data_IF_984354421685
#
_entry.id   IF_984354421685
#
_cell.length_a   1.000
_cell.length_b   1.000
_cell.length_c   1.000
_cell.angle_alpha   90.00
_cell.angle_beta   90.00
_cell.angle_gamma   90.00
#
_symmetry.space_group_name_H-M   'P 1'
#
loop_
_entity.id
_entity.type
_entity.pdbx_description
1 polymer ?
#
# COMPACT_ATOMS: atom_id res chain seq x y z
N UNK A 1 -18.10 -5.98 -3.37
CA UNK A 1 -16.67 -5.59 -3.27
C UNK A 1 -16.13 -4.87 -4.15
N UNK A 2 -16.15 -3.63 -3.90
CA UNK A 2 -14.81 -2.50 -4.84
C UNK A 2 -13.94 -3.17 -5.23
N UNK A 3 -13.57 -2.79 -6.56
CA UNK A 3 -12.28 -3.21 -7.24
C UNK A 3 -10.79 -2.81 -6.18
N UNK A 4 -9.87 -3.48 -6.06
CA UNK A 4 -8.86 -3.45 -5.37
C UNK A 4 -8.29 -2.09 -6.04
N UNK A 5 -7.92 -2.03 -7.37
CA UNK A 5 -7.18 -0.45 -7.72
C UNK A 5 -8.62 0.69 -6.90
N UNK A 6 -10.01 0.68 -6.68
CA UNK A 6 -10.47 1.80 -6.39
C UNK A 6 -10.53 1.62 -4.91
N UNK A 7 -10.08 0.78 -4.17
CA UNK A 7 -10.41 0.72 -2.99
C UNK A 7 -8.75 1.35 -2.24
N UNK A 8 -7.58 0.34 -2.70
CA UNK A 8 -6.67 0.40 -1.70
C UNK A 8 -6.62 -0.18 -0.62
N UNK A 9 -7.57 -0.24 0.33
CA UNK A 9 -7.55 -0.51 1.66
C UNK A 9 -6.60 -1.45 2.50
N UNK A 10 -5.88 -2.04 2.29
CA UNK A 10 -4.96 -2.89 2.54
C UNK A 10 -3.98 -2.49 2.27
N UNK A 11 -3.26 -1.65 1.33
CA UNK A 11 -2.06 -1.13 1.66
C UNK A 11 -2.44 0.03 2.56
N UNK A 12 -2.91 0.42 3.88
CA UNK A 12 -3.07 1.47 4.84
C UNK A 12 -2.59 0.60 6.03
N UNK A 13 -1.55 1.30 6.89
CA UNK A 13 -1.35 1.10 7.98
C UNK A 13 -0.37 2.03 8.70
N UNK A 14 -0.29 2.13 9.58
CA UNK A 14 0.76 2.62 10.55
C UNK A 14 1.68 1.53 11.01
N UNK A 15 1.47 0.71 11.17
CA UNK A 15 2.66 -0.45 11.64
C UNK A 15 4.17 -0.72 10.70
N UNK A 16 5.30 -0.38 11.31
CA UNK A 16 6.55 -0.76 10.59
C UNK A 16 5.90 -2.46 10.25
N UNK A 17 6.01 -3.41 11.06
CA UNK A 17 5.96 -4.61 10.78
C UNK A 17 4.97 -5.14 9.85
N UNK A 18 3.73 -3.92 9.42
CA UNK A 18 2.40 -4.71 9.14
C UNK A 18 2.40 -5.71 7.67
N UNK A 19 3.42 -5.68 6.72
CA UNK A 19 3.87 -6.26 5.89
C UNK A 19 5.23 -7.03 5.48
N UNK A 20 5.25 -8.54 6.68
CA UNK A 20 6.38 -8.91 6.46
C UNK A 20 6.95 -9.76 4.70
N UNK A 21 8.21 -9.42 4.47
CA UNK A 21 9.12 -9.99 3.20
C UNK A 21 9.94 -11.00 3.61
N UNK A 22 9.52 -12.30 3.53
CA UNK A 22 10.05 -13.66 3.58
C UNK A 22 11.49 -13.66 2.59
N UNK A 23 12.34 -14.91 2.95
CA UNK A 23 13.39 -14.45 2.09
C UNK A 23 13.13 -15.06 0.97
N UNK A 24 12.53 -16.18 0.11
CA UNK A 24 10.91 -16.29 -1.01
C UNK A 24 10.50 -14.97 -1.87
N UNK A 25 10.36 -13.88 -0.93
CA UNK A 25 9.11 -12.85 -1.56
C UNK A 25 10.67 -12.03 -1.88
N UNK A 26 11.78 -11.42 -1.22
CA UNK A 26 12.59 -10.79 -1.51
C UNK A 26 13.79 -11.39 -2.42
N UNK A 27 14.06 -12.91 -2.99
CA UNK A 27 14.25 -13.44 -3.76
C UNK A 27 13.72 -13.16 -5.45
N UNK A 28 12.24 -12.82 -5.43
CA UNK A 28 11.41 -12.76 -6.65
C UNK A 28 11.66 -10.85 -6.60
N UNK A 29 12.09 -10.10 -5.71
CA UNK A 29 11.96 -9.16 -5.81
C UNK A 29 12.88 -8.47 -6.76
N UNK A 30 12.59 -7.44 -7.86
CA UNK A 30 13.71 -6.53 -8.09
C UNK A 30 14.30 -5.50 -7.16
N UNK A 31 15.41 -4.72 -7.89
CA UNK A 31 16.04 -3.94 -6.97
C UNK A 31 15.27 -3.15 -6.57
N UNK A 32 14.15 -2.40 -7.36
CA UNK A 32 12.95 -1.24 -7.06
C UNK A 32 11.98 -1.56 -5.70
N UNK A 33 11.69 -2.99 -5.84
CA UNK A 33 10.72 -3.36 -4.59
C UNK A 33 11.13 -4.20 -3.38
N UNK A 34 12.63 -4.41 -3.29
CA UNK A 34 13.98 -4.50 -2.49
C UNK A 34 14.39 -2.68 -1.76
N UNK A 35 14.07 -2.21 -2.46
CA UNK A 35 14.40 -0.54 -1.96
C UNK A 35 13.20 -0.28 -1.31
N UNK A 36 12.18 -0.39 -1.44
CA UNK A 36 10.83 -0.02 -0.36
C UNK A 36 10.79 -1.21 0.20
N UNK A 37 11.72 -1.67 1.00
CA UNK A 37 11.55 -2.71 2.31
C UNK A 37 12.06 -1.81 3.25
N UNK A 38 12.40 -2.27 4.53
CA UNK A 38 13.16 -2.01 5.98
C UNK A 38 13.30 -3.60 6.58
N UNK A 39 14.33 -3.40 6.94
CA UNK A 39 14.97 -4.43 7.61
C UNK A 39 14.80 -3.29 9.17
N UNK A 40 13.73 -4.65 10.35
CA UNK A 40 13.60 -4.15 11.78
C UNK A 40 13.81 -5.26 12.33
N UNK A 41 15.50 -5.38 13.21
CA UNK A 41 16.60 -6.30 13.61
C UNK A 41 16.98 -7.32 12.60
N UNK A 42 16.34 -8.48 12.36
CA UNK A 42 16.72 -9.54 11.61
C UNK A 42 15.63 -9.78 10.59
N UNK A 43 14.36 -9.23 10.67
CA UNK A 43 13.15 -9.06 9.75
C UNK A 43 13.58 -8.08 8.76
N UNK A 44 12.80 -8.61 7.57
CA UNK A 44 12.39 -7.35 6.36
C UNK A 44 10.52 -7.30 6.20
N UNK A 45 10.67 -6.00 6.31
CA UNK A 45 9.44 -5.83 5.90
C UNK A 45 8.80 -5.16 4.76
N UNK A 46 7.36 -4.62 4.07
CA UNK A 46 7.70 -3.46 3.32
C UNK A 46 7.90 -2.29 3.83
N UNK A 47 8.53 -1.09 3.63
CA UNK A 47 8.58 0.32 4.27
C UNK A 47 6.60 0.99 3.87
N UNK A 48 6.26 1.21 5.25
CA UNK A 48 5.27 2.10 5.54
C UNK A 48 5.64 3.60 6.24
N UNK A 49 5.24 4.53 5.01
CA UNK A 49 5.13 5.57 4.91
C UNK A 49 4.19 6.52 4.78
N UNK A 50 4.20 7.99 5.74
CA UNK A 50 2.29 8.17 5.17
C UNK A 50 1.34 7.51 5.43
N UNK A 51 1.56 6.35 6.98
CA UNK A 51 0.47 6.12 6.95
C UNK A 51 -0.02 5.07 5.95
N UNK A 52 0.77 4.54 4.80
CA UNK A 52 0.33 3.39 3.67
C UNK A 52 1.92 2.61 3.30
N UNK A 53 1.51 1.64 3.04
CA UNK A 53 2.80 1.06 2.36
C UNK A 53 3.20 1.82 1.27
N UNK A 54 4.89 2.09 1.20
CA UNK A 54 5.74 2.84 0.40
C UNK A 54 5.50 2.44 -1.39
N UNK A 55 4.99 1.31 -1.93
CA UNK A 55 5.00 0.78 -2.81
C UNK A 55 3.41 1.23 -3.88
N UNK A 56 2.55 1.87 -2.47
CA UNK A 56 1.08 2.24 -3.16
C UNK A 56 1.39 3.52 -3.89
N UNK A 57 1.23 3.72 -4.82
CA UNK A 57 0.56 5.35 -5.50
C UNK A 57 -0.38 5.56 -5.78
N UNK A 58 -0.71 6.80 -5.52
CA UNK A 58 -1.91 7.39 -5.96
C UNK A 58 -2.08 8.20 -6.75
N UNK A 59 -3.50 7.75 -7.68
CA UNK A 59 -3.74 8.68 -8.99
C UNK A 59 -5.02 9.63 -8.48
N UNK A 60 -4.82 10.63 -7.79
CA UNK A 60 -5.68 11.83 -7.44
C UNK A 60 -6.10 12.32 -8.30
N UNK A 61 -6.22 12.06 -9.60
CA UNK A 61 -6.85 12.62 -10.64
C UNK A 61 -8.25 11.51 -10.84
N UNK A 62 -7.96 10.53 -10.71
CA UNK A 62 -8.72 9.01 -11.12
C UNK A 62 -9.37 8.87 -10.01
N UNK A 63 -8.77 9.07 -8.71
CA UNK A 63 -9.44 8.12 -7.52
C UNK A 63 -8.61 6.80 -7.51
N UNK A 64 -7.24 6.00 -7.82
CA UNK A 64 -6.77 5.15 -8.11
C UNK A 64 -5.67 5.11 -7.18
N UNK A 65 -5.79 3.76 -6.66
CA UNK A 65 -4.65 3.04 -5.77
C UNK A 65 -4.16 1.67 -6.74
N UNK A 66 -3.00 2.34 -6.56
CA UNK A 66 -1.84 1.70 -7.78
C UNK A 66 -0.63 0.53 -7.35
N UNK A 67 -0.26 -0.40 -6.91
CA UNK A 67 0.96 -0.80 -6.54
C UNK A 67 2.24 -1.15 -7.70
N UNK A 68 2.62 -0.43 -7.30
CA UNK A 68 3.99 -0.51 -8.19
C UNK A 68 4.72 -1.30 -8.01
N UNK A 69 4.91 -2.58 -7.42
CA UNK A 69 5.62 -3.85 -6.90
C UNK A 69 4.66 -4.75 -7.75
N UNK A 70 3.59 -4.11 -8.46
CA UNK A 70 2.30 -5.54 -8.38
C UNK A 70 2.62 -6.73 -8.73
N UNK A 71 3.31 -6.75 -9.90
CA UNK A 71 4.13 -8.63 -9.96
C UNK A 71 4.61 -9.19 -9.39
N UNK A 72 6.10 -8.87 -8.80
CA UNK A 72 6.34 -8.75 -7.36
C UNK A 72 6.31 -8.52 -6.04
N UNK A 73 4.71 -8.32 -5.71
CA UNK A 73 4.46 -8.44 -4.66
C UNK A 73 4.98 -8.88 -3.38
N UNK A 74 4.81 -9.53 -2.37
CA UNK A 74 5.45 -10.61 -1.54
C UNK A 74 3.92 -11.67 -1.28
N UNK A 75 4.18 -12.62 -0.78
CA UNK A 75 3.07 -13.88 -0.86
C UNK A 75 1.89 -12.83 0.30
N UNK A 76 2.10 -12.85 1.36
CA UNK A 76 1.06 -11.88 1.89
C UNK A 76 0.09 -10.98 1.29
N UNK A 77 0.90 -10.08 0.35
CA UNK A 77 -0.05 -9.07 -0.23
C UNK A 77 -0.95 -10.28 -1.64
N UNK A 78 -0.14 -11.25 -2.13
CA UNK A 78 -1.04 -12.64 -3.35
C UNK A 78 -2.08 -12.83 -2.27
N UNK A 79 -1.90 -13.21 -1.53
CA UNK A 79 -2.56 -14.28 -0.65
C UNK A 79 -3.87 -13.31 -0.03
N UNK A 80 -4.01 -12.14 0.13
CA UNK A 80 -5.53 -11.25 -0.01
C UNK A 80 -5.92 -11.48 -0.95
N UNK A 81 -6.87 -12.35 -1.12
CA UNK A 81 -8.23 -12.84 -1.73
C UNK A 81 -9.29 -11.28 -1.38
N UNK A 82 -9.95 -10.46 -2.67
CA UNK A 82 -10.60 -9.79 -2.75
C UNK A 82 -11.97 -10.53 -2.50
N UNK A 83 -12.52 -9.75 -1.60
CA UNK A 83 -14.24 -10.82 -0.96
C UNK A 83 -13.65 -11.58 0.10
N UNK A 84 -12.73 -11.86 0.48
CA UNK A 84 -12.47 -12.45 1.39
C UNK A 84 -12.61 -12.15 3.16
N UNK A 85 -12.42 -12.87 3.82
CA UNK A 85 -12.54 -12.56 5.29
C UNK A 85 -11.53 -11.13 5.87
N UNK A 86 -10.51 -11.42 5.10
CA UNK A 86 -9.36 -10.17 5.69
C UNK A 86 -9.63 -9.53 4.82
N UNK A 87 -10.17 -9.34 3.55
CA UNK A 87 -10.27 -8.56 2.47
C UNK A 87 -11.61 -7.40 3.78
N UNK A 88 -12.20 -8.12 3.93
CA UNK A 88 -13.72 -7.59 4.56
C UNK A 88 -13.38 -6.68 5.90
N UNK A 89 -12.41 -7.42 6.25
CA UNK A 89 -11.38 -7.17 8.03
C UNK A 89 -11.04 -5.81 7.21
N UNK A 90 -10.53 -5.66 6.57
CA UNK A 90 -9.31 -4.29 6.24
C UNK A 90 -10.58 -3.16 5.85
N UNK A 91 -11.34 -3.50 5.06
CA UNK A 91 -12.44 -2.99 4.82
C UNK A 91 -13.03 -1.74 5.64
N UNK A 92 -13.59 -2.69 7.06
CA UNK A 92 -14.57 -2.73 7.91
C UNK A 92 -12.93 -1.65 8.95
N UNK A 93 -11.84 -1.87 8.87
CA UNK A 93 -10.28 -1.21 9.76
C UNK A 93 -10.29 -0.06 9.18
N UNK A 94 -10.19 -0.31 7.76
CA UNK A 94 -9.61 1.50 7.08
C UNK A 94 -10.48 1.58 6.23
N UNK A 95 -11.84 1.67 5.46
CA UNK A 95 -12.23 2.18 4.14
C UNK A 95 -11.70 3.66 4.43
N UNK A 96 -11.80 4.51 5.47
CA UNK A 96 -11.18 6.11 5.31
C UNK A 96 -10.19 6.38 5.39
N UNK A 97 -9.14 5.68 5.38
CA UNK A 97 -7.62 6.33 5.33
C UNK A 97 -7.49 6.51 3.40
N UNK A 98 -7.73 5.37 2.90
CA UNK A 98 -7.56 5.65 1.21
C UNK A 98 -8.49 7.19 0.58
N UNK A 99 -9.40 7.36 1.37
CA UNK A 99 -10.37 8.65 0.95
C UNK A 99 -9.69 10.20 2.03
N UNK A 100 -9.39 10.04 3.06
CA UNK A 100 -8.75 11.43 3.16
C UNK A 100 -6.90 10.93 2.59
N UNK A 101 -6.12 10.58 2.37
CA UNK A 101 -4.99 10.22 1.67
C UNK A 101 -5.40 10.91 0.36
N UNK A 102 -6.27 10.41 -0.44
CA UNK A 102 -6.40 11.35 -1.74
C UNK A 102 -6.67 12.75 -1.68
N UNK A 103 -7.52 12.73 -0.78
CA UNK A 103 -8.06 14.27 -0.20
C UNK A 103 -6.85 15.38 0.44
N UNK A 104 -5.89 14.66 0.83
CA UNK A 104 -4.80 15.51 1.08
C UNK A 104 -3.77 15.26 -0.26
N UNK A 105 -3.56 14.62 -0.92
CA UNK A 105 -3.07 14.63 -2.36
C UNK A 105 -3.18 16.11 -3.01
N UNK A 106 -4.83 15.95 -3.47
CA UNK A 106 -5.52 16.75 -4.30
C UNK A 106 -5.29 18.39 -3.04
N UNK A 107 -5.89 18.41 -2.16
CA UNK A 107 -5.40 19.62 -1.54
C UNK A 107 -3.79 20.42 -1.84
N UNK A 108 -2.58 19.72 -1.56
CA UNK A 108 -1.31 20.00 -1.80
C UNK A 108 -1.02 20.14 -3.27
N UNK A 109 -2.04 19.73 -4.33
CA UNK A 109 -1.68 19.94 -5.85
C UNK A 109 -2.60 21.11 -6.41
N UNK A 110 -3.83 21.74 -5.23
CA UNK A 110 -4.27 22.62 -5.17
C UNK A 110 -3.70 24.30 -4.82
N UNK A 111 -2.84 23.66 -3.71
CA UNK A 111 -1.74 24.76 -3.10
C UNK A 111 -0.41 25.40 -3.91
N UNK A 112 -0.40 24.47 -4.58
CA UNK A 112 0.72 24.24 -5.24
C UNK A 112 0.94 25.26 -6.71
N UNK A 113 -0.09 24.67 -6.90
CA UNK A 113 -0.52 25.34 -8.15
C UNK A 113 -1.39 26.88 -8.13
N UNK A 114 -1.12 27.69 -7.39
CA UNK A 114 -1.50 29.12 -6.89
C UNK A 114 -0.27 30.06 -6.59
N UNK A 115 1.30 29.48 -6.84
CA UNK A 115 2.55 30.50 -6.66
C UNK A 115 2.86 30.73 -8.14
#
# INVERSE_FOLDING_TARGET
MPECTACGTCCFSTLPEYIRVFGCDYDRMDDRARALTRFIGNRCYMHVEDGRCAALTLDAERGRFLCSIYEVRPDCCRALERGSGACIGELHEKRERPLIALDALRRRAAGEGGA
#
